data_IF_368352110306
#
_entry.id   IF_368352110306
#
_cell.length_a   1.000
_cell.length_b   1.000
_cell.length_c   1.000
_cell.angle_alpha   90.00
_cell.angle_beta   90.00
_cell.angle_gamma   90.00
#
_symmetry.space_group_name_H-M   'P 1'
#
loop_
_entity.id
_entity.type
_entity.pdbx_description
1 polymer ?
#
# COMPACT_ATOMS: atom_id res chain seq x y z
N UNK A 1 17.63 -2.77 -3.21
CA UNK A 1 16.40 -3.60 -4.32
C UNK A 1 15.62 -2.85 -4.48
N UNK A 2 15.57 -2.01 -5.42
CA UNK A 2 13.95 -1.14 -5.55
C UNK A 2 14.05 -1.91 -7.63
N UNK A 3 13.10 -2.78 -7.88
CA UNK A 3 13.10 -3.02 -9.38
C UNK A 3 11.41 -2.49 -9.66
N UNK A 4 12.02 -1.45 -10.25
CA UNK A 4 11.05 -0.67 -11.25
C UNK A 4 9.99 -1.69 -11.54
N UNK A 5 8.85 -1.31 -11.83
CA UNK A 5 7.78 -2.42 -12.80
C UNK A 5 8.19 -1.92 -13.99
N UNK A 6 8.16 -2.77 -15.14
CA UNK A 6 8.43 -2.78 -16.54
C UNK A 6 7.13 -2.53 -17.37
N UNK A 7 6.84 -1.64 -18.01
CA UNK A 7 5.18 -1.79 -19.24
C UNK A 7 6.29 -1.59 -20.48
N UNK A 8 6.11 -2.92 -21.31
CA UNK A 8 6.83 -2.85 -22.31
C UNK A 8 5.85 -2.28 -23.44
N UNK A 9 6.51 -1.50 -24.17
CA UNK A 9 6.20 -0.74 -25.31
C UNK A 9 6.85 -1.18 -26.61
N UNK A 10 6.28 -1.61 -27.56
CA UNK A 10 6.59 -2.16 -28.81
C UNK A 10 8.18 -1.93 -29.84
N UNK A 11 8.90 -1.05 -29.35
CA UNK A 11 10.00 -0.43 -29.55
C UNK A 11 11.06 -0.02 -28.86
N UNK A 12 11.18 -1.88 -28.15
CA UNK A 12 12.63 -2.15 -27.11
C UNK A 12 13.19 -0.89 -26.45
N UNK A 13 12.69 0.29 -26.18
CA UNK A 13 12.75 1.44 -25.03
C UNK A 13 12.02 1.73 -24.11
N UNK A 14 13.05 0.74 -23.01
CA UNK A 14 12.43 1.06 -21.67
C UNK A 14 12.00 2.43 -21.13
N UNK A 15 10.87 3.05 -21.25
CA UNK A 15 10.82 4.35 -20.36
C UNK A 15 10.55 3.88 -18.78
N UNK A 16 11.48 4.57 -18.14
CA UNK A 16 11.63 4.52 -16.85
C UNK A 16 11.23 5.76 -15.99
N UNK A 17 9.81 5.43 -15.40
CA UNK A 17 9.56 6.73 -14.74
C UNK A 17 9.60 6.33 -12.74
N UNK A 18 10.61 7.60 -12.81
CA UNK A 18 10.68 7.11 -11.60
C UNK A 18 10.62 9.05 -10.67
N UNK A 19 9.85 8.63 -9.82
CA UNK A 19 9.69 9.86 -8.96
C UNK A 19 9.88 9.75 -7.63
N UNK A 20 10.85 10.86 -7.19
CA UNK A 20 11.61 10.68 -6.06
C UNK A 20 10.81 10.61 -4.84
N UNK A 21 9.48 11.14 -4.66
CA UNK A 21 8.56 11.31 -3.82
C UNK A 21 7.21 10.59 -4.05
N UNK A 22 7.28 9.51 -5.09
CA UNK A 22 6.13 8.56 -5.33
C UNK A 22 5.53 7.95 -3.58
N UNK A 23 5.77 7.30 -3.29
CA UNK A 23 6.28 6.62 -2.32
C UNK A 23 5.12 7.35 -0.89
N UNK A 24 6.22 8.59 -0.71
CA UNK A 24 5.85 9.86 0.58
C UNK A 24 4.31 9.94 0.41
N UNK A 25 4.22 10.43 -1.38
CA UNK A 25 3.01 11.33 -2.12
C UNK A 25 1.70 10.27 -2.17
N UNK A 26 2.47 9.12 -2.32
CA UNK A 26 1.28 7.82 -2.20
C UNK A 26 0.53 7.32 -0.77
N UNK A 27 1.51 7.06 0.36
CA UNK A 27 0.98 6.93 1.58
C UNK A 27 0.10 8.06 2.28
N UNK A 28 0.79 9.50 1.87
CA UNK A 28 -0.04 10.76 2.50
C UNK A 28 -1.48 10.48 1.94
N UNK A 29 -1.50 9.81 0.64
CA UNK A 29 -2.93 10.02 -0.23
C UNK A 29 -4.09 8.54 0.45
N UNK A 30 -2.83 7.30 0.50
CA UNK A 30 -3.65 6.41 1.52
C UNK A 30 -3.87 6.34 2.80
N UNK A 31 -3.53 7.38 3.81
CA UNK A 31 -3.98 8.30 4.90
C UNK A 31 -4.90 8.83 4.88
N UNK A 32 -5.25 10.05 4.12
CA UNK A 32 -6.64 10.36 3.65
C UNK A 32 -7.67 9.82 3.19
N UNK A 33 -6.98 8.66 2.07
CA UNK A 33 -8.42 7.23 2.43
C UNK A 33 -8.80 6.84 3.80
N UNK A 34 -7.88 6.65 4.29
CA UNK A 34 -8.45 6.02 5.66
C UNK A 34 -9.03 6.85 6.01
N UNK A 35 -8.74 8.13 6.31
CA UNK A 35 -9.64 8.87 7.10
C UNK A 35 -10.92 9.35 6.71
N UNK A 36 -10.84 9.31 5.52
CA UNK A 36 -12.32 8.83 4.84
C UNK A 36 -13.06 7.85 4.57
N UNK A 37 -12.30 6.58 4.79
CA UNK A 37 -12.92 5.04 4.89
C UNK A 37 -12.76 4.82 3.60
N UNK A 38 -12.31 5.14 2.57
CA UNK A 38 -12.22 4.91 1.29
C UNK A 38 -11.01 3.81 0.80
N UNK A 39 -11.81 2.89 0.14
CA UNK A 39 -10.88 1.32 -0.23
C UNK A 39 -10.27 0.75 1.16
N UNK A 40 -11.12 1.16 2.29
CA UNK A 40 -10.35 0.26 3.29
C UNK A 40 -10.82 -1.30 3.54
N UNK A 41 -10.66 -2.27 3.60
CA UNK A 41 -10.38 -3.75 3.39
C UNK A 41 -10.43 -4.30 4.66
N UNK A 42 -10.30 -3.90 5.56
CA UNK A 42 -10.25 -4.31 7.07
C UNK A 42 -10.75 -3.29 8.13
N UNK A 43 -11.46 -3.45 9.52
CA UNK A 43 -11.73 -3.02 10.64
C UNK A 43 -11.04 -3.74 11.75
N UNK A 44 -10.11 -3.01 12.28
CA UNK A 44 -9.14 -3.47 13.74
C UNK A 44 -10.36 -2.93 15.11
N UNK A 45 -10.50 -3.90 15.58
CA UNK A 45 -11.55 -3.86 17.11
C UNK A 45 -10.60 -3.67 18.18
N UNK A 46 -10.36 -2.69 18.93
CA UNK A 46 -9.13 -2.76 20.00
C UNK A 46 -10.02 -2.24 20.90
N UNK A 47 -10.44 -3.03 21.94
CA UNK A 47 -11.74 -3.02 23.21
C UNK A 47 -12.48 -2.10 22.69
N UNK A 48 -12.88 -1.18 22.60
CA UNK A 48 -14.05 -0.60 22.22
C UNK A 48 -13.82 0.49 21.24
N UNK A 49 -13.06 0.33 20.74
CA UNK A 49 -12.91 1.37 19.51
C UNK A 49 -12.73 0.60 18.53
N UNK A 50 -13.05 1.14 16.92
CA UNK A 50 -12.88 0.51 15.59
C UNK A 50 -12.06 1.27 15.22
N UNK A 51 -11.05 0.91 13.85
CA UNK A 51 -9.92 1.81 13.13
C UNK A 51 -10.36 0.77 12.00
N UNK A 52 -10.95 1.61 11.16
CA UNK A 52 -10.65 1.13 9.52
C UNK A 52 -9.13 1.64 9.21
N UNK A 53 -9.13 0.41 7.97
CA UNK A 53 -7.37 0.18 7.97
C UNK A 53 -7.08 -0.16 6.32
N UNK A 54 -5.86 -0.13 5.80
CA UNK A 54 -5.84 -0.59 4.68
C UNK A 54 -4.60 -2.17 5.02
N UNK A 55 -5.33 -3.73 4.37
CA UNK A 55 -4.82 -4.44 4.51
C UNK A 55 -3.09 -4.77 4.49
N UNK A 56 -3.13 -3.94 3.21
CA UNK A 56 -2.05 -4.14 2.28
C UNK A 56 -0.54 -2.65 3.23
N UNK A 57 -1.12 -1.77 3.37
CA UNK A 57 -0.52 -0.95 4.18
C UNK A 57 -0.01 -1.35 5.81
N UNK A 58 -0.79 -2.31 6.15
CA UNK A 58 -0.36 -2.99 7.74
C UNK A 58 0.49 -3.82 7.33
N UNK A 59 0.55 -4.69 6.34
CA UNK A 59 0.91 -6.19 5.58
C UNK A 59 2.63 -5.53 5.50
N UNK A 60 2.58 -4.13 4.83
CA UNK A 60 3.74 -3.62 4.38
C UNK A 60 4.68 -3.30 5.29
N UNK A 61 4.02 -2.58 7.12
CA UNK A 61 4.76 -2.55 8.29
C UNK A 61 4.75 -2.95 9.44
N UNK A 62 4.05 -4.29 9.26
CA UNK A 62 4.38 -5.12 10.21
C UNK A 62 4.24 -6.56 9.69
N UNK A 63 5.23 -7.86 10.92
CA UNK A 63 5.67 -8.55 10.08
C UNK A 63 4.14 -9.71 10.77
N UNK A 64 3.41 -9.36 11.86
CA UNK A 64 2.37 -9.98 12.10
C UNK A 64 1.19 -10.02 11.02
N UNK A 65 1.10 -8.67 10.73
CA UNK A 65 -0.24 -8.38 9.72
C UNK A 65 0.25 -8.66 8.26
N UNK A 66 1.79 -9.00 7.88
CA UNK A 66 2.13 -9.38 6.76
C UNK A 66 1.78 -10.93 6.77
N UNK A 67 2.10 -11.79 7.86
CA UNK A 67 2.02 -13.81 7.96
C UNK A 67 0.58 -13.84 8.18
N UNK A 68 -0.59 -13.07 8.94
CA UNK A 68 -1.78 -12.98 8.53
C UNK A 68 -2.51 -13.19 7.83
N UNK A 69 -2.38 -11.83 6.86
CA UNK A 69 -3.00 -11.85 5.08
C UNK A 69 -2.20 -12.00 4.19
N UNK A 70 -0.83 -12.83 4.22
CA UNK A 70 -0.40 -13.61 3.01
C UNK A 70 -0.04 -15.11 3.60
N UNK A 71 -0.38 -15.55 4.81
CA UNK A 71 -0.64 -17.18 5.11
C UNK A 71 -1.79 -17.27 4.00
N UNK A 72 -1.67 -18.62 3.68
CA UNK A 72 -2.83 -19.23 2.56
C UNK A 72 -2.94 -20.83 3.21
#
# INVERSE_FOLDING_TARGET
MEGGVQLLNRDGHSISHNSKRHYHDAFVCMNRMRQRGLLCDIVLHVGTKEIKAHKVVLASCSPYFHAMFTSK
#
